data_IF_544583203671
#
_entry.id   IF_544583203671
#
_cell.length_a   1.000
_cell.length_b   1.000
_cell.length_c   1.000
_cell.angle_alpha   90.00
_cell.angle_beta   90.00
_cell.angle_gamma   90.00
#
_symmetry.space_group_name_H-M   'P 1'
#
loop_
_entity.id
_entity.type
_entity.pdbx_description
1 polymer ?
#
# COMPACT_ATOMS: atom_id res chain seq x y z
N UNK A 1 -25.22 52.93 -63.25
CA UNK A 1 -23.59 52.87 -62.39
C UNK A 1 -23.52 51.59 -62.75
N UNK A 2 -22.95 50.58 -63.33
CA UNK A 2 -21.47 50.19 -63.63
C UNK A 2 -20.57 50.20 -62.88
N UNK A 3 -20.51 48.41 -62.74
CA UNK A 3 -19.03 47.77 -63.28
C UNK A 3 -19.48 46.43 -62.62
N UNK A 4 -18.48 45.65 -63.28
CA UNK A 4 -18.48 43.71 -63.23
C UNK A 4 -17.35 43.56 -62.66
N UNK A 5 -17.57 42.20 -62.61
CA UNK A 5 -16.07 41.34 -62.61
C UNK A 5 -15.84 40.99 -60.67
N UNK A 6 -15.65 39.51 -60.78
CA UNK A 6 -15.09 38.48 -61.45
C UNK A 6 -15.21 37.20 -60.48
N UNK A 7 -15.78 35.93 -60.73
CA UNK A 7 -15.16 35.06 -61.46
C UNK A 7 -13.71 34.29 -60.64
N UNK A 8 -14.19 33.05 -59.55
CA UNK A 8 -13.07 32.10 -59.60
C UNK A 8 -13.35 31.05 -58.91
N UNK A 9 -13.94 29.95 -59.62
CA UNK A 9 -13.75 28.28 -59.56
C UNK A 9 -13.24 27.49 -58.89
N UNK A 10 -13.60 26.39 -58.53
CA UNK A 10 -13.25 25.02 -58.31
C UNK A 10 -14.13 23.91 -58.06
N UNK A 11 -14.81 23.30 -58.73
CA UNK A 11 -15.61 21.84 -58.86
C UNK A 11 -14.08 20.84 -58.53
N UNK A 12 -14.79 19.84 -57.11
CA UNK A 12 -14.78 18.68 -57.66
C UNK A 12 -14.99 18.23 -56.00
N UNK A 13 -16.62 17.66 -56.36
CA UNK A 13 -16.76 16.45 -56.50
C UNK A 13 -15.64 14.92 -56.11
N UNK A 14 -16.12 13.80 -55.35
CA UNK A 14 -16.64 12.46 -55.52
C UNK A 14 -16.79 11.75 -54.47
N UNK A 15 -17.67 10.93 -54.50
CA UNK A 15 -18.35 9.83 -53.67
C UNK A 15 -17.36 9.13 -53.43
N UNK A 16 -17.34 7.78 -52.17
CA UNK A 16 -16.86 6.66 -52.09
C UNK A 16 -17.77 6.09 -50.50
N UNK A 17 -18.85 4.98 -50.79
CA UNK A 17 -19.26 4.11 -50.81
C UNK A 17 -17.95 2.80 -49.54
N UNK A 18 -18.86 2.76 -48.32
CA UNK A 18 -19.09 1.67 -48.14
C UNK A 18 -18.19 0.65 -47.55
N UNK A 19 -18.72 0.24 -46.10
CA UNK A 19 -18.35 -1.07 -45.21
C UNK A 19 -16.93 -1.19 -44.37
N UNK A 20 -16.55 -1.85 -43.33
CA UNK A 20 -17.92 -2.10 -42.30
C UNK A 20 -17.54 -2.04 -40.97
N UNK A 21 -18.24 -2.44 -39.97
CA UNK A 21 -18.01 -2.51 -38.23
C UNK A 21 -16.70 -3.01 -38.30
N UNK A 22 -15.77 -2.20 -37.42
CA UNK A 22 -14.82 -2.85 -36.21
C UNK A 22 -15.54 -2.50 -35.08
N UNK A 23 -16.32 -3.36 -34.44
CA UNK A 23 -16.44 -4.00 -33.09
C UNK A 23 -14.68 -4.28 -32.45
N UNK A 24 -14.48 -2.99 -32.04
CA UNK A 24 -13.38 -3.19 -31.18
C UNK A 24 -13.34 -3.99 -29.74
N UNK A 25 -13.29 -5.27 -30.06
CA UNK A 25 -13.54 -6.62 -29.19
C UNK A 25 -12.26 -5.57 -28.06
N UNK A 26 -13.15 -5.14 -27.40
CA UNK A 26 -12.11 -5.05 -26.28
C UNK A 26 -12.03 -6.45 -25.57
N UNK A 27 -10.30 -6.78 -25.87
CA UNK A 27 -10.02 -8.44 -25.77
C UNK A 27 -10.21 -7.86 -23.95
N UNK A 28 -11.05 -8.05 -23.45
CA UNK A 28 -11.35 -8.60 -22.18
C UNK A 28 -9.81 -9.37 -21.84
N UNK A 29 -9.10 -8.63 -21.33
CA UNK A 29 -7.89 -9.15 -20.54
C UNK A 29 -8.63 -9.95 -19.34
N UNK A 30 -8.55 -11.76 -19.83
CA UNK A 30 -8.77 -12.20 -18.73
C UNK A 30 -7.86 -12.04 -17.28
N UNK A 31 -8.37 -11.65 -16.18
CA UNK A 31 -8.15 -11.18 -15.24
C UNK A 31 -7.33 -12.65 -14.57
N UNK A 32 -6.17 -12.14 -14.92
CA UNK A 32 -5.53 -13.49 -14.51
C UNK A 32 -5.51 -13.24 -12.61
N UNK A 33 -6.09 -14.18 -12.13
CA UNK A 33 -6.27 -13.86 -10.74
C UNK A 33 -4.66 -13.62 -9.94
N UNK A 34 -3.78 -12.54 -10.66
CA UNK A 34 -2.60 -12.53 -10.28
C UNK A 34 -2.49 -11.24 -9.34
N UNK A 35 -1.96 -10.96 -8.18
CA UNK A 35 -1.91 -10.11 -7.23
C UNK A 35 -0.83 -8.70 -8.21
N UNK A 36 -1.49 -7.76 -8.19
CA UNK A 36 -0.60 -6.95 -9.61
C UNK A 36 0.71 -5.72 -8.39
N UNK A 37 1.76 -6.12 -8.98
CA UNK A 37 2.71 -6.02 -8.03
C UNK A 37 2.76 -4.26 -7.71
N UNK A 38 2.91 -3.82 -6.55
CA UNK A 38 2.65 -2.49 -6.14
C UNK A 38 3.49 -2.56 -4.53
N UNK A 39 4.29 -1.21 -4.53
CA UNK A 39 4.71 -0.98 -3.16
C UNK A 39 4.03 -1.43 -2.14
N UNK A 40 2.60 -0.89 -1.81
CA UNK A 40 1.71 -1.29 -0.68
C UNK A 40 1.77 -2.90 -0.51
N UNK A 41 1.43 -3.50 -1.89
CA UNK A 41 1.15 -5.00 -1.64
C UNK A 41 2.74 -5.47 -1.39
N UNK A 42 3.82 -4.86 -1.62
CA UNK A 42 5.41 -5.60 -1.03
C UNK A 42 5.15 -5.16 0.28
N UNK A 43 5.20 -4.39 0.61
CA UNK A 43 5.38 -3.84 2.11
C UNK A 43 4.41 -4.80 3.14
N UNK A 44 3.15 -5.10 2.62
CA UNK A 44 1.67 -5.89 3.19
C UNK A 44 2.30 -7.41 3.17
N UNK A 45 3.14 -8.09 2.21
CA UNK A 45 3.57 -9.32 1.91
C UNK A 45 4.70 -9.56 2.87
N UNK A 46 5.75 -8.11 3.01
CA UNK A 46 7.15 -8.52 3.62
C UNK A 46 6.47 -8.49 5.34
N UNK A 47 5.47 -7.93 5.46
CA UNK A 47 5.06 -7.50 7.10
C UNK A 47 4.13 -9.07 7.71
N UNK A 48 3.28 -9.19 6.70
CA UNK A 48 2.65 -10.64 6.41
C UNK A 48 3.83 -12.09 6.45
N UNK A 49 4.32 -11.83 5.97
CA UNK A 49 5.38 -12.91 5.68
C UNK A 49 6.42 -13.28 7.50
N UNK A 50 6.76 -12.14 8.40
CA UNK A 50 6.75 -12.20 9.76
C UNK A 50 5.72 -12.68 10.53
N UNK A 51 4.69 -12.15 10.56
CA UNK A 51 3.37 -12.56 11.19
C UNK A 51 3.71 -13.60 10.84
N UNK A 52 3.60 -14.99 10.04
CA UNK A 52 3.68 -16.09 9.64
C UNK A 52 4.51 -16.75 9.58
N UNK A 53 6.07 -16.74 10.37
CA UNK A 53 7.20 -17.27 10.94
C UNK A 53 7.14 -18.41 11.71
N UNK A 54 5.57 -18.12 12.56
CA UNK A 54 5.59 -19.26 13.36
C UNK A 54 4.51 -20.53 13.01
N UNK A 55 3.62 -19.72 11.77
CA UNK A 55 2.61 -20.61 11.11
C UNK A 55 1.06 -20.35 11.73
N UNK A 56 1.39 -19.25 13.17
CA UNK A 56 -0.38 -18.84 13.56
C UNK A 56 -0.24 -17.25 13.54
N UNK A 57 -1.34 -16.85 13.36
CA UNK A 57 -1.80 -15.67 13.26
C UNK A 57 -2.93 -15.75 14.16
N UNK A 58 -2.52 -14.91 14.88
CA UNK A 58 -3.10 -13.91 16.16
C UNK A 58 -4.46 -13.26 16.01
N UNK A 59 -5.19 -12.49 16.90
CA UNK A 59 -5.94 -11.65 16.86
C UNK A 59 -5.11 -9.98 16.45
N UNK A 60 -4.13 -10.09 17.30
CA UNK A 60 -2.91 -8.62 18.08
C UNK A 60 -2.61 -8.66 16.54
N UNK A 61 -2.15 -9.12 15.94
CA UNK A 61 -1.01 -9.79 14.09
C UNK A 61 -1.99 -9.30 13.23
N UNK A 62 -3.32 -9.66 13.51
CA UNK A 62 -4.45 -9.51 12.42
C UNK A 62 -4.69 -7.98 12.67
N UNK A 63 -4.85 -7.30 13.89
CA UNK A 63 -5.18 -6.16 14.04
C UNK A 63 -4.16 -4.88 12.96
N UNK A 64 -2.87 -5.24 13.41
CA UNK A 64 -1.75 -4.64 12.83
C UNK A 64 -1.89 -4.73 11.09
N UNK A 65 -1.95 -5.98 10.94
CA UNK A 65 -2.25 -6.44 8.97
C UNK A 65 -3.22 -5.68 8.95
N UNK A 66 -4.65 -5.38 9.31
CA UNK A 66 -6.25 -4.76 9.01
C UNK A 66 -5.65 -3.26 8.47
N UNK A 67 -4.83 -2.52 9.36
CA UNK A 67 -4.36 -1.33 9.59
C UNK A 67 -3.40 -0.88 8.32
N UNK A 68 -2.09 -1.68 8.19
CA UNK A 68 -1.56 -2.12 7.32
C UNK A 68 -2.09 -1.90 5.68
N UNK A 69 -3.27 -3.22 5.20
CA UNK A 69 -3.99 -3.60 4.53
C UNK A 69 -4.84 -1.47 3.92
N UNK A 70 -5.35 -1.19 4.92
CA UNK A 70 -6.27 -0.21 4.83
C UNK A 70 -5.00 1.14 4.75
N UNK A 71 -3.90 0.94 5.08
CA UNK A 71 -3.32 2.59 4.87
C UNK A 71 -2.59 2.12 3.55
N UNK A 72 -2.41 0.90 2.75
CA UNK A 72 -1.65 0.57 2.04
C UNK A 72 -2.63 0.30 0.58
N UNK A 73 -3.66 0.53 0.75
CA UNK A 73 -5.08 0.30 -0.17
C UNK A 73 -5.63 -0.90 -0.68
N UNK A 74 -4.88 -2.08 -0.12
CA UNK A 74 -4.68 -3.59 -0.09
C UNK A 74 -6.27 -4.21 -0.17
N UNK A 75 -6.65 -4.39 -1.15
CA UNK A 75 -8.55 -5.00 -0.91
C UNK A 75 -8.23 -6.33 0.00
N UNK A 76 -9.56 -6.36 0.26
CA UNK A 76 -9.88 -7.77 1.25
C UNK A 76 -9.61 -9.32 0.41
N UNK A 77 -9.97 -9.08 -0.81
CA UNK A 77 -9.76 -10.21 -2.20
C UNK A 77 -7.99 -10.62 -2.08
N UNK A 78 -7.24 -9.53 -1.99
CA UNK A 78 -5.90 -9.55 -2.41
C UNK A 78 -4.90 -10.06 -1.00
N UNK A 79 -6.11 -9.68 0.08
CA UNK A 79 -5.01 -10.50 1.58
C UNK A 79 -5.35 -11.92 1.84
N UNK A 80 -6.53 -12.77 0.86
CA UNK A 80 -6.32 -13.81 0.73
C UNK A 80 -5.62 -14.42 -0.28
N UNK A 81 -4.66 -13.96 -1.22
CA UNK A 81 -4.05 -14.22 -2.17
C UNK A 81 -2.42 -13.79 -1.73
N UNK A 82 -2.23 -12.87 -0.71
CA UNK A 82 -1.11 -12.76 0.08
C UNK A 82 -0.95 -13.76 0.82
N UNK A 83 -2.23 -14.43 1.46
CA UNK A 83 -1.71 -15.43 2.10
C UNK A 83 -1.38 -16.59 1.48
N UNK A 84 -1.63 -16.83 0.47
CA UNK A 84 -1.53 -17.83 -0.56
C UNK A 84 -0.07 -17.90 -1.03
N UNK A 85 0.56 -16.83 -0.57
CA UNK A 85 1.73 -16.73 -1.49
C UNK A 85 2.69 -16.71 -0.26
N UNK A 86 2.56 -16.46 0.63
CA UNK A 86 3.52 -16.48 2.12
C UNK A 86 3.42 -17.81 2.73
N UNK A 87 2.21 -18.56 2.25
CA UNK A 87 2.30 -20.42 2.59
C UNK A 87 2.87 -20.93 1.24
N UNK A 88 3.51 -20.42 0.33
CA UNK A 88 4.04 -21.04 -0.65
C UNK A 88 3.07 -21.87 -1.58
N UNK A 89 1.80 -21.43 -1.74
CA UNK A 89 0.95 -22.23 -2.46
C UNK A 89 1.04 -20.80 -3.89
N UNK A 90 1.00 -20.15 -3.58
CA UNK A 90 1.29 -18.84 -4.79
C UNK A 90 2.37 -18.51 -5.26
N UNK A 91 2.50 -18.13 -6.53
CA UNK A 91 3.91 -17.45 -7.08
C UNK A 91 4.11 -16.34 -6.03
N UNK A 92 5.44 -15.87 -6.03
CA UNK A 92 5.01 -14.77 -4.99
C UNK A 92 5.38 -13.55 -6.23
N UNK A 93 4.98 -12.40 -6.27
CA UNK A 93 4.71 -11.74 -7.65
C UNK A 93 5.90 -10.24 -7.86
N UNK A 94 6.42 -10.65 -7.01
CA UNK A 94 7.70 -9.59 -6.80
C UNK A 94 8.91 -10.58 -7.09
N UNK A 95 9.12 -12.06 -7.46
CA UNK A 95 10.25 -13.05 -8.05
C UNK A 95 11.03 -11.92 -8.81
N UNK A 96 12.51 -11.64 -8.42
CA UNK A 96 13.17 -11.10 -9.52
C UNK A 96 12.82 -9.62 -9.90
N UNK A 97 12.06 -8.85 -8.73
CA UNK A 97 12.05 -7.44 -9.29
C UNK A 97 11.67 -6.78 -8.16
N UNK A 98 11.90 -7.19 -6.45
CA UNK A 98 11.90 -7.13 -5.13
C UNK A 98 12.72 -5.27 -5.29
N UNK A 99 13.60 -5.16 -5.94
CA UNK A 99 14.96 -3.86 -5.99
C UNK A 99 13.74 -2.75 -6.05
N UNK A 100 12.73 -3.20 -6.64
CA UNK A 100 12.37 -2.00 -7.41
C UNK A 100 11.19 -1.45 -6.53
N UNK A 101 11.30 -1.63 -5.62
CA UNK A 101 9.86 -1.53 -4.48
C UNK A 101 10.55 -1.25 -3.42
N UNK A 102 11.89 -1.40 -3.18
CA UNK A 102 13.00 -1.61 -1.81
C UNK A 102 13.23 0.05 -1.50
N UNK A 103 13.27 0.33 -0.50
CA UNK A 103 14.05 1.44 -0.18
C UNK A 103 13.07 2.46 0.54
N UNK A 104 13.24 3.55 0.47
CA UNK A 104 12.48 4.74 1.01
C UNK A 104 11.15 5.89 0.19
N UNK A 105 9.88 5.75 0.45
CA UNK A 105 9.09 5.88 -0.24
C UNK A 105 8.48 7.43 -0.01
N UNK A 106 7.65 8.16 -0.62
CA UNK A 106 6.65 8.82 -0.32
C UNK A 106 5.39 7.99 0.56
N UNK A 107 5.48 8.53 1.89
CA UNK A 107 4.07 7.58 2.68
C UNK A 107 4.14 6.66 3.37
N UNK A 108 5.74 6.15 3.25
CA UNK A 108 6.34 5.13 4.09
C UNK A 108 6.04 5.86 5.98
N UNK A 109 6.88 6.83 6.06
CA UNK A 109 6.38 7.18 7.10
C UNK A 109 4.83 7.17 7.67
N UNK A 110 3.86 7.72 7.08
CA UNK A 110 2.79 7.68 7.54
C UNK A 110 1.99 6.53 7.38
N UNK A 111 2.49 5.33 6.42
CA UNK A 111 2.50 3.66 6.58
C UNK A 111 3.28 2.79 8.05
N UNK A 112 4.43 3.63 8.42
CA UNK A 112 4.77 2.79 9.82
C UNK A 112 4.23 3.59 11.05
N UNK A 113 3.82 5.33 11.09
CA UNK A 113 3.44 5.78 12.08
C UNK A 113 1.23 5.00 12.28
N UNK A 114 1.40 4.52 10.75
CA UNK A 114 -0.64 4.01 11.36
C UNK A 114 -0.33 2.28 11.63
N UNK A 115 0.86 2.24 11.63
CA UNK A 115 1.07 0.66 11.95
C UNK A 115 1.07 0.68 13.68
N UNK A 116 2.53 1.46 14.12
CA UNK A 116 2.79 1.39 14.92
C UNK A 116 1.39 2.08 16.36
N UNK A 117 0.67 2.95 15.73
CA UNK A 117 -0.69 3.30 16.35
C UNK A 117 -1.38 1.82 16.57
N UNK A 118 -1.70 1.31 15.32
CA UNK A 118 -2.87 0.20 15.69
C UNK A 118 -1.66 -0.60 16.97
N UNK A 119 -0.64 -1.24 17.16
CA UNK A 119 -0.10 -1.94 18.01
C UNK A 119 -0.20 -1.41 19.57
N UNK A 120 -0.31 0.24 19.63
CA UNK A 120 -0.23 1.01 20.82
C UNK A 120 -1.72 1.11 20.98
N UNK A 121 -2.83 0.77 20.32
CA UNK A 121 -3.38 0.72 21.14
C UNK A 121 -4.33 -0.66 21.64
N UNK A 122 -3.26 -1.41 21.67
CA UNK A 122 -3.50 -3.26 22.46
C UNK A 122 -2.87 -2.70 23.66
N UNK A 123 -3.40 -3.65 24.50
CA UNK A 123 -3.15 -3.56 25.86
C UNK A 123 -2.03 -4.04 26.34
N UNK A 124 -0.97 -4.86 25.55
CA UNK A 124 0.07 -5.33 25.38
C UNK A 124 0.62 -6.08 23.95
N UNK A 125 1.88 -5.67 23.91
CA UNK A 125 2.64 -5.60 22.07
C UNK A 125 3.21 -6.76 22.43
N UNK A 126 3.30 -7.62 22.08
CA UNK A 126 4.11 -8.78 21.56
C UNK A 126 4.84 -8.92 21.39
N UNK A 127 6.02 -9.96 21.10
CA UNK A 127 7.12 -9.99 20.36
C UNK A 127 7.43 -10.36 19.21
N UNK A 128 6.29 -10.66 18.51
CA UNK A 128 5.94 -10.82 16.90
C UNK A 128 5.04 -9.75 16.53
N UNK A 129 4.63 -9.09 17.08
CA UNK A 129 4.04 -7.53 16.81
C UNK A 129 5.37 -6.59 17.04
N UNK A 130 6.33 -6.80 17.86
CA UNK A 130 7.68 -5.63 17.44
C UNK A 130 8.64 -6.73 16.42
N UNK A 131 8.30 -7.99 15.96
CA UNK A 131 9.45 -8.28 14.83
C UNK A 131 8.77 -7.44 13.97
N UNK A 132 7.33 -7.63 13.61
CA UNK A 132 6.78 -6.95 12.65
C UNK A 132 6.44 -5.39 11.95
N UNK A 133 6.90 -4.47 13.36
CA UNK A 133 7.39 -3.40 13.21
C UNK A 133 8.52 -2.83 13.14
N UNK A 134 9.47 -4.09 13.29
CA UNK A 134 10.75 -3.31 13.23
C UNK A 134 11.18 -4.03 11.84
N UNK A 135 10.88 -5.01 11.25
CA UNK A 135 10.58 -5.48 9.75
C UNK A 135 10.52 -3.95 8.76
N UNK A 136 9.16 -3.33 9.42
CA UNK A 136 8.56 -1.98 8.73
C UNK A 136 9.37 -1.12 8.81
N UNK A 137 9.61 -0.83 10.16
CA UNK A 137 10.73 0.26 10.05
C UNK A 137 12.06 0.10 9.29
N UNK A 138 12.56 -1.11 9.25
CA UNK A 138 14.24 -1.47 8.35
C UNK A 138 13.41 -1.66 6.86
N UNK A 139 12.21 -1.97 6.07
CA UNK A 139 12.25 -2.01 5.00
C UNK A 139 11.88 -0.90 4.40
N UNK A 140 11.14 0.05 5.02
CA UNK A 140 11.14 1.59 4.67
C UNK A 140 11.96 2.52 4.90
N UNK A 141 13.17 1.98 6.03
CA UNK A 141 14.27 2.75 5.64
C UNK A 141 14.09 4.01 6.66
N UNK A 142 12.78 4.25 8.02
CA UNK A 142 13.01 5.26 8.71
C UNK A 142 14.05 5.44 9.43
N UNK A 143 14.53 6.92 9.19
CA UNK A 143 15.68 7.37 10.00
C UNK A 143 15.28 7.95 11.33
N UNK A 144 16.42 8.14 11.87
CA UNK A 144 16.13 8.10 13.57
C UNK A 144 15.55 9.74 14.02
N UNK A 145 15.99 10.73 12.87
CA UNK A 145 15.08 11.49 13.03
C UNK A 145 13.50 11.97 12.55
N UNK A 146 13.33 10.71 11.67
CA UNK A 146 11.66 10.49 11.45
C UNK A 146 10.97 9.50 11.91
N UNK A 147 11.76 8.82 13.16
CA UNK A 147 10.82 7.89 13.91
C UNK A 147 10.80 9.10 15.46
N UNK A 148 11.60 9.91 15.97
CA UNK A 148 11.38 11.66 16.31
C UNK A 148 10.43 12.10 16.05
N UNK A 149 10.06 12.29 14.93
CA UNK A 149 8.69 13.00 14.50
C UNK A 149 7.61 12.34 14.75
N UNK A 150 7.51 10.82 14.55
CA UNK A 150 6.57 10.27 14.60
C UNK A 150 6.01 9.89 15.85
N UNK A 151 6.83 9.76 16.96
CA UNK A 151 7.06 9.59 18.27
C UNK A 151 5.98 10.83 18.88
N UNK A 152 6.65 12.25 18.26
CA UNK A 152 6.08 13.68 18.92
C UNK A 152 4.76 13.68 18.10
N UNK A 153 4.40 13.10 17.34
CA UNK A 153 3.17 13.57 16.51
C UNK A 153 2.63 12.22 17.49
N UNK A 154 2.58 10.82 17.52
CA UNK A 154 2.15 10.07 18.85
C UNK A 154 1.56 10.96 20.40
N UNK A 155 2.62 11.71 20.33
CA UNK A 155 2.60 12.38 21.75
C UNK A 155 1.68 13.79 21.61
N UNK A 156 1.74 14.48 20.89
CA UNK A 156 0.67 15.92 20.32
C UNK A 156 -0.50 14.70 20.10
N UNK A 157 -0.80 13.46 19.16
CA UNK A 157 -2.04 12.94 19.06
C UNK A 157 -2.80 12.30 20.61
N UNK A 158 -2.18 12.23 21.34
CA UNK A 158 -2.65 11.98 22.43
C UNK A 158 -3.84 13.07 23.43
N UNK A 159 -4.15 13.49 22.81
CA UNK A 159 -5.47 14.07 24.04
C UNK A 159 -6.13 13.05 24.19
N UNK A 160 -5.90 12.19 25.68
CA UNK A 160 -6.38 12.01 26.81
C UNK A 160 -7.74 11.75 25.94
N UNK A 161 -7.46 9.75 25.97
CA UNK A 161 -9.21 9.08 25.55
C UNK A 161 -9.23 9.41 27.29
N UNK A 162 -10.46 8.43 27.35
CA UNK A 162 -10.91 8.51 29.29
C UNK A 162 -10.30 8.23 30.10
N UNK A 163 -9.05 7.63 29.80
CA UNK A 163 -7.93 7.15 31.02
C UNK A 163 -6.77 8.09 30.78
N UNK A 164 -6.57 9.32 29.62
CA UNK A 164 -5.68 10.00 29.91
C UNK A 164 -4.09 9.57 29.86
N UNK A 165 -3.68 7.89 29.67
CA UNK A 165 -2.63 7.29 29.63
C UNK A 165 -1.77 6.61 29.39
N UNK A 166 -2.85 5.13 28.84
CA UNK A 166 -2.35 4.46 29.04
C UNK A 166 -1.50 4.54 27.26
N UNK A 167 -1.69 4.92 26.47
CA UNK A 167 -1.30 5.14 24.90
C UNK A 167 0.34 5.69 24.91
N UNK A 168 0.42 6.28 25.70
CA UNK A 168 2.00 7.22 26.23
C UNK A 168 2.02 6.28 26.60
N UNK A 169 2.32 5.64 27.97
CA UNK A 169 2.69 4.68 28.73
C UNK A 169 3.39 3.33 28.00
N UNK A 170 2.42 2.90 27.10
CA UNK A 170 2.97 1.89 26.00
C UNK A 170 4.07 2.34 25.20
N UNK A 171 3.96 3.61 24.27
CA UNK A 171 5.06 3.86 23.70
C UNK A 171 5.82 3.82 24.54
N UNK A 172 6.39 4.40 25.87
CA UNK A 172 7.29 4.58 26.55
C UNK A 172 8.15 3.11 26.84
N UNK A 173 7.40 1.89 26.26
CA UNK A 173 7.32 0.68 27.17
C UNK A 173 8.22 0.26 25.65
N UNK A 174 7.38 0.44 25.02
CA UNK A 174 8.12 -0.23 23.39
C UNK A 174 8.88 0.75 23.16
N UNK A 175 9.47 2.24 23.34
CA UNK A 175 10.99 2.83 23.08
C UNK A 175 11.68 2.16 24.03
N UNK A 176 11.50 1.61 25.02
CA UNK A 176 12.36 1.00 26.12
C UNK A 176 13.08 -0.25 24.99
N UNK A 177 12.30 -1.01 24.81
CA UNK A 177 12.54 -2.33 24.16
C UNK A 177 13.00 -2.14 22.80
N UNK A 178 12.66 -1.34 21.79
CA UNK A 178 13.20 -1.03 20.50
C UNK A 178 13.80 0.20 20.97
N UNK A 179 15.16 0.24 21.64
CA UNK A 179 15.53 1.61 20.87
C UNK A 179 15.97 2.10 19.83
N UNK A 180 16.42 3.16 19.31
CA UNK A 180 16.98 3.77 18.01
C UNK A 180 17.94 3.28 17.76
#
# INVERSE_FOLDING_TARGET
MSKNAGFSVRHTNTHSFSKPCNILIHVASTQSMALEPSRGLYLYLRTLNIAMEDSILTDDEASILHVLAVALGIQPSDTALCLSVVRGDEKNPFDDTEFDYAGHHPGDVATYQSALVAALDDEIISEDEWAMLTALRTIVGIQEDQHAMIEEAIHAMADIDSNGVRRLERLKRYLTVCPF
#
